data_IF_671320216086
#
_entry.id   IF_671320216086
#
_cell.length_a   1.000
_cell.length_b   1.000
_cell.length_c   1.000
_cell.angle_alpha   90.00
_cell.angle_beta   90.00
_cell.angle_gamma   90.00
#
_symmetry.space_group_name_H-M   'P 1'
#
loop_
_entity.id
_entity.type
_entity.pdbx_description
1 polymer ?
#
# COMPACT_ATOMS: atom_id res chain seq x y z
N UNK A 1 -18.62 -12.76 10.74
CA UNK A 1 -18.32 -12.40 11.61
C UNK A 1 -18.24 -10.77 11.93
N UNK A 2 -18.19 -10.14 12.41
CA UNK A 2 -18.08 -8.45 12.81
C UNK A 2 -16.53 -7.54 12.69
N UNK A 3 -16.19 -7.54 12.24
CA UNK A 3 -14.71 -6.41 12.44
C UNK A 3 -15.14 -4.72 11.64
N UNK A 4 -14.30 -4.32 13.15
CA UNK A 4 -14.22 -2.39 13.29
C UNK A 4 -12.74 -2.29 12.85
N UNK A 5 -12.53 -1.93 11.87
CA UNK A 5 -11.40 -0.90 11.03
C UNK A 5 -10.85 0.05 11.82
N UNK A 6 -9.71 -0.03 11.89
CA UNK A 6 -9.22 1.64 12.34
C UNK A 6 -8.12 2.56 11.20
N UNK A 7 -8.29 3.47 10.72
CA UNK A 7 -7.59 3.91 10.25
C UNK A 7 -7.41 5.50 10.41
N UNK A 8 -6.42 6.34 10.96
CA UNK A 8 -6.25 7.64 11.60
C UNK A 8 -5.66 8.36 10.73
N UNK A 9 -5.43 8.04 9.33
CA UNK A 9 -4.97 9.22 8.37
C UNK A 9 -5.81 10.26 7.43
N UNK A 10 -5.70 11.38 7.11
CA UNK A 10 -5.99 12.18 7.23
C UNK A 10 -5.98 12.63 5.17
N UNK A 11 -5.08 12.23 4.68
CA UNK A 11 -4.51 11.78 3.24
C UNK A 11 -5.08 10.67 2.42
N UNK A 12 -5.19 10.62 1.77
CA UNK A 12 -5.48 9.60 0.56
C UNK A 12 -4.11 9.17 0.28
N UNK A 13 -3.42 7.81 0.24
CA UNK A 13 -2.36 7.02 -0.24
C UNK A 13 -2.90 5.94 -0.23
N UNK A 14 -1.87 5.28 -1.00
CA UNK A 14 -2.23 3.40 -0.97
C UNK A 14 -2.07 2.64 0.21
N UNK A 15 -2.25 2.79 1.51
CA UNK A 15 -2.59 2.26 2.52
C UNK A 15 -4.37 2.26 3.07
N UNK A 16 -4.56 3.78 2.94
CA UNK A 16 -6.33 4.33 2.73
C UNK A 16 -6.95 3.51 1.70
N UNK A 17 -6.27 3.44 0.51
CA UNK A 17 -7.31 2.61 -0.44
C UNK A 17 -7.62 1.06 0.05
N UNK A 18 -6.09 0.45 0.34
CA UNK A 18 -6.34 -0.92 0.44
C UNK A 18 -7.01 -1.33 2.48
N UNK A 19 -6.92 -0.05 2.88
CA UNK A 19 -7.74 -0.61 4.16
C UNK A 19 -9.61 -0.86 3.68
N UNK A 20 -9.59 0.41 2.60
CA UNK A 20 -10.81 0.29 1.77
C UNK A 20 -11.38 -0.66 0.79
N UNK A 21 -10.77 -1.31 0.68
CA UNK A 21 -10.72 -2.54 -0.39
C UNK A 21 -10.97 -3.31 0.33
N UNK A 22 -10.07 -3.58 1.95
CA UNK A 22 -10.25 -4.69 2.70
C UNK A 22 -11.82 -4.63 3.31
N UNK A 23 -11.93 -3.67 3.62
CA UNK A 23 -13.51 -3.07 4.24
C UNK A 23 -14.78 -3.62 2.93
N UNK A 24 -14.89 -3.23 1.99
CA UNK A 24 -15.79 -3.25 1.00
C UNK A 24 -15.53 -4.67 0.36
N UNK A 25 -14.47 -5.64 0.52
CA UNK A 25 -14.23 -7.01 0.08
C UNK A 25 -15.11 -8.16 1.01
N UNK A 26 -14.70 -7.36 2.28
CA UNK A 26 -15.46 -8.41 3.47
C UNK A 26 -16.71 -8.40 3.97
N UNK A 27 -17.09 -7.01 3.06
CA UNK A 27 -19.01 -6.49 2.90
C UNK A 27 -19.45 -7.92 2.31
N UNK A 28 -19.02 -7.81 0.85
CA UNK A 28 -19.09 -8.50 -0.44
C UNK A 28 -19.22 -9.89 0.22
N UNK A 29 -18.42 -10.40 0.51
CA UNK A 29 -18.66 -11.59 1.25
C UNK A 29 -19.25 -12.29 2.42
N UNK A 30 -20.35 -11.01 3.23
CA UNK A 30 -21.01 -11.50 4.00
C UNK A 30 -20.67 -10.72 5.02
N UNK A 31 -19.65 -10.67 5.53
CA UNK A 31 -19.01 -9.86 6.83
C UNK A 31 -19.70 -8.43 7.18
N UNK A 32 -19.99 -8.27 8.43
CA UNK A 32 -20.42 -6.85 9.12
C UNK A 32 -19.08 -6.16 9.21
N UNK A 33 -18.98 -5.13 8.62
CA UNK A 33 -17.74 -4.15 8.99
C UNK A 33 -18.29 -2.74 9.36
N UNK A 34 -17.42 -2.38 10.16
CA UNK A 34 -17.56 -0.76 10.65
C UNK A 34 -15.84 -0.10 10.37
N UNK A 35 -16.05 0.97 9.76
CA UNK A 35 -14.83 1.83 9.91
C UNK A 35 -15.18 3.33 11.09
N UNK A 36 -13.62 2.89 11.78
CA UNK A 36 -13.13 4.29 12.43
C UNK A 36 -12.41 4.69 11.77
N UNK A 37 -12.51 6.01 11.07
CA UNK A 37 -11.84 7.36 10.42
C UNK A 37 -12.19 8.88 11.02
N UNK A 38 -10.65 9.46 10.97
CA UNK A 38 -10.72 10.68 11.01
C UNK A 38 -11.95 11.24 10.19
N UNK A 39 -12.57 12.13 11.67
CA UNK A 39 -14.02 13.03 10.77
C UNK A 39 -13.65 13.54 9.03
N UNK A 40 -12.26 14.59 9.06
CA UNK A 40 -12.02 14.94 8.03
C UNK A 40 -11.22 14.38 7.44
N UNK A 41 -11.02 13.24 7.19
CA UNK A 41 -10.03 12.44 6.55
C UNK A 41 -10.61 11.80 5.16
N UNK A 42 -9.74 11.64 4.24
CA UNK A 42 -9.84 11.84 3.01
C UNK A 42 -10.72 9.75 2.59
N UNK A 43 -10.37 9.22 3.02
CA UNK A 43 -11.15 7.84 3.84
C UNK A 43 -12.75 7.95 3.74
N UNK A 44 -13.18 9.07 4.97
CA UNK A 44 -14.33 8.93 5.39
C UNK A 44 -14.99 9.18 4.26
N UNK A 45 -14.26 10.53 3.57
CA UNK A 45 -15.42 10.66 2.25
C UNK A 45 -15.44 9.45 0.72
N UNK A 46 -14.70 9.07 0.74
CA UNK A 46 -14.56 7.55 -0.11
C UNK A 46 -15.62 6.72 0.25
N UNK A 47 -15.60 6.21 1.50
CA UNK A 47 -16.52 5.17 1.97
C UNK A 47 -17.74 5.21 1.40
N UNK A 48 -17.75 3.83 1.15
CA UNK A 48 -19.20 3.49 -0.07
C UNK A 48 -20.62 3.84 0.96
N UNK A 49 -21.46 4.37 0.50
CA UNK A 49 -22.91 4.67 1.14
C UNK A 49 -23.46 3.15 1.79
N UNK A 50 -23.70 3.25 3.13
CA UNK A 50 -24.36 1.77 3.82
C UNK A 50 -22.95 1.57 4.89
N UNK A 51 -21.87 2.14 4.80
CA UNK A 51 -20.80 1.67 5.61
C UNK A 51 -21.24 2.47 6.64
N UNK A 52 -21.26 1.58 7.74
CA UNK A 52 -21.24 2.18 9.32
C UNK A 52 -19.94 2.97 9.85
N UNK A 53 -19.84 3.95 9.91
CA UNK A 53 -18.77 5.15 9.68
C UNK A 53 -18.53 5.52 11.12
N UNK A 54 -17.21 5.45 12.14
CA UNK A 54 -17.69 5.76 13.19
C UNK A 54 -16.67 7.00 13.15
N UNK A 55 -16.92 8.45 13.46
CA UNK A 55 -15.84 9.78 13.57
C UNK A 55 -15.35 9.33 14.49
N UNK A 56 -13.68 8.73 14.77
CA UNK A 56 -12.99 9.17 15.76
C UNK A 56 -11.43 10.15 15.22
N UNK A 57 -10.92 11.12 15.67
CA UNK A 57 -9.69 12.14 15.65
C UNK A 57 -9.22 11.68 16.61
N UNK A 58 -7.71 10.96 16.21
CA UNK A 58 -6.49 10.81 17.32
C UNK A 58 -5.15 11.77 17.26
N UNK A 59 -4.89 13.01 18.05
CA UNK A 59 -3.92 13.69 17.94
C UNK A 59 -2.67 13.83 18.15
N UNK A 60 -2.66 12.29 18.85
CA UNK A 60 -1.56 11.61 18.83
C UNK A 60 -1.08 10.34 19.49
N UNK A 61 -0.30 9.49 19.19
CA UNK A 61 -0.34 8.11 19.75
C UNK A 61 -0.40 7.72 20.86
N UNK A 62 -0.69 8.78 22.02
CA UNK A 62 -1.18 8.43 23.12
C UNK A 62 -2.57 8.94 23.17
N UNK A 63 -3.65 9.28 22.47
CA UNK A 63 -4.62 10.47 22.92
C UNK A 63 -5.68 9.12 23.71
N UNK A 64 -5.74 9.54 25.05
CA UNK A 64 -6.52 8.66 25.76
C UNK A 64 -7.91 9.04 25.68
N UNK A 65 -8.39 10.29 25.04
CA UNK A 65 -9.74 10.53 25.03
C UNK A 65 -9.81 9.65 23.58
N UNK A 66 -9.51 9.74 22.81
CA UNK A 66 -9.47 8.76 21.17
C UNK A 66 -9.60 7.82 21.55
N UNK A 67 -8.93 6.46 22.44
CA UNK A 67 -9.04 5.10 22.75
C UNK A 67 -10.38 5.53 23.99
N UNK A 68 -10.70 5.87 24.84
CA UNK A 68 -11.83 6.14 25.55
C UNK A 68 -12.89 5.76 24.92
N UNK A 69 -12.94 6.72 23.43
CA UNK A 69 -14.18 6.93 22.84
C UNK A 69 -14.37 5.48 21.95
N UNK A 70 -13.48 4.95 21.61
CA UNK A 70 -13.33 3.80 20.99
C UNK A 70 -13.53 2.94 21.50
N UNK A 71 -12.99 3.02 23.05
CA UNK A 71 -13.51 1.69 24.22
C UNK A 71 -14.75 1.77 24.64
N UNK A 72 -15.57 3.01 24.43
CA UNK A 72 -16.88 2.88 24.48
C UNK A 72 -17.72 2.27 22.93
N UNK A 73 -17.80 2.90 22.09
CA UNK A 73 -17.80 2.14 20.90
C UNK A 73 -17.44 0.20 20.76
N UNK A 74 -16.70 0.11 20.97
CA UNK A 74 -16.67 -2.04 21.40
C UNK A 74 -17.41 -2.21 22.40
N UNK A 75 -17.39 -1.62 23.66
CA UNK A 75 -18.54 -2.40 24.47
C UNK A 75 -19.95 -2.18 23.83
N UNK A 76 -20.32 -1.09 22.92
CA UNK A 76 -22.00 -1.35 23.05
C UNK A 76 -21.88 -2.05 22.13
N UNK A 77 -20.81 -2.19 20.68
CA UNK A 77 -21.21 -2.78 19.24
C UNK A 77 -20.21 -4.57 19.52
N UNK A 78 -19.79 -4.73 20.43
CA UNK A 78 -19.03 -6.24 20.62
C UNK A 78 -18.28 -6.81 19.55
N UNK A 79 -17.69 -6.11 18.75
CA UNK A 79 -16.98 -6.86 17.44
C UNK A 79 -16.44 -8.37 17.77
N UNK A 80 -16.02 -8.73 17.08
CA UNK A 80 -15.11 -10.21 16.97
C UNK A 80 -13.73 -9.55 16.56
N UNK A 81 -13.19 -8.56 15.48
CA UNK A 81 -11.72 -8.48 15.37
C UNK A 81 -12.27 -6.61 15.30
N UNK A 82 -10.66 -6.23 15.94
CA UNK A 82 -10.53 -5.11 15.82
C UNK A 82 -9.45 -4.77 14.76
N UNK A 83 -9.58 -3.96 13.71
CA UNK A 83 -8.48 -4.13 12.82
C UNK A 83 -8.08 -2.80 12.60
N UNK A 84 -5.97 -2.58 13.06
CA UNK A 84 -5.65 -1.33 12.72
C UNK A 84 -4.70 -1.13 11.67
N UNK A 85 -5.16 -0.05 10.69
CA UNK A 85 -4.36 0.06 9.60
C UNK A 85 -3.36 0.48 9.34
N UNK A 86 -3.12 1.21 10.50
CA UNK A 86 -1.80 2.57 10.46
C UNK A 86 -1.16 2.74 12.33
N UNK A 87 -0.28 2.89 12.58
CA UNK A 87 0.72 2.82 13.66
C UNK A 87 -0.28 3.44 14.72
N UNK A 88 -0.67 4.68 14.62
CA UNK A 88 -1.74 5.39 15.27
C UNK A 88 -2.69 5.03 15.61
N UNK A 89 -3.79 4.17 14.80
CA UNK A 89 -4.90 3.05 15.23
C UNK A 89 -4.33 2.29 15.79
N UNK A 90 -3.09 1.43 15.57
CA UNK A 90 -2.60 0.15 16.28
C UNK A 90 -2.72 1.09 17.99
N UNK A 91 -2.42 1.97 18.28
CA UNK A 91 -1.57 2.67 19.47
C UNK A 91 -2.91 2.68 20.25
N UNK A 92 -4.50 3.26 19.67
CA UNK A 92 -5.18 3.80 19.81
C UNK A 92 -6.34 2.30 19.95
N UNK A 93 -6.11 1.77 19.77
CA UNK A 93 -6.38 0.08 19.52
C UNK A 93 -6.32 -0.64 20.90
N UNK A 94 -4.95 -0.23 21.11
CA UNK A 94 -4.35 -0.97 22.36
C UNK A 94 -4.77 -0.17 23.83
N UNK A 95 -4.72 1.02 23.75
CA UNK A 95 -5.25 1.69 24.61
C UNK A 95 -6.62 1.14 25.16
N UNK A 96 -7.52 1.58 23.78
CA UNK A 96 -8.64 1.15 23.74
C UNK A 96 -9.39 0.12 24.98
N UNK A 97 -8.45 -1.46 24.42
CA UNK A 97 -8.80 -2.00 24.87
C UNK A 97 -8.36 -2.58 26.43
N UNK A 98 -7.15 -2.20 26.91
CA UNK A 98 -6.98 -1.64 28.26
C UNK A 98 -7.51 -0.77 29.35
N UNK A 99 -8.45 -0.05 28.79
CA UNK A 99 -9.50 0.93 29.09
C UNK A 99 -10.98 0.13 29.43
N UNK A 100 -11.29 -0.56 28.33
CA UNK A 100 -12.35 -1.48 28.64
C UNK A 100 -12.80 -2.27 29.57
N UNK A 101 -11.99 -2.34 30.79
CA UNK A 101 -12.33 -3.60 31.23
C UNK A 101 -12.67 -4.96 31.29
N UNK A 102 -13.04 -5.28 31.79
CA UNK A 102 -13.67 -6.94 32.17
C UNK A 102 -14.88 -6.92 31.04
N UNK A 103 -14.50 -6.57 29.74
CA UNK A 103 -15.72 -6.98 28.93
C UNK A 103 -16.38 -8.62 28.79
N UNK A 104 -17.70 -8.53 28.34
CA UNK A 104 -17.90 -9.99 28.41
C UNK A 104 -17.00 -10.45 26.75
N UNK A 105 -16.55 -9.84 26.00
CA UNK A 105 -16.26 -10.41 25.12
C UNK A 105 -15.31 -9.27 24.47
N UNK A 106 -13.57 -9.81 24.57
CA UNK A 106 -12.63 -8.78 24.19
C UNK A 106 -12.25 -9.09 22.38
N UNK A 107 -12.46 -8.27 21.86
CA UNK A 107 -12.02 -8.65 20.47
C UNK A 107 -10.66 -8.78 20.17
N UNK A 108 -10.20 -9.73 19.09
CA UNK A 108 -8.92 -9.79 18.45
C UNK A 108 -8.19 -8.50 18.04
N UNK A 109 -6.99 -8.38 17.88
CA UNK A 109 -6.48 -7.18 17.84
C UNK A 109 -5.90 -7.73 16.58
N UNK A 110 -5.96 -7.18 15.56
CA UNK A 110 -5.12 -7.33 14.24
C UNK A 110 -4.88 -5.94 13.69
N UNK A 111 -3.10 -6.30 13.24
CA UNK A 111 -2.53 -4.82 12.66
C UNK A 111 -1.86 -5.00 11.40
N UNK A 112 -2.41 -4.13 10.32
CA UNK A 112 -2.06 -4.33 9.11
C UNK A 112 -0.40 -3.65 8.80
N UNK A 113 0.71 -3.93 8.58
CA UNK A 113 2.01 -3.70 8.58
C UNK A 113 2.21 -3.48 7.14
N UNK A 114 1.78 -1.95 6.35
CA UNK A 114 2.07 -1.80 5.26
C UNK A 114 3.43 -0.85 4.62
N UNK A 115 4.42 -0.57 5.64
CA UNK A 115 5.78 0.28 5.10
C UNK A 115 6.83 -1.12 5.91
N UNK A 116 7.97 -0.72 5.38
CA UNK A 116 9.41 -1.54 5.95
C UNK A 116 10.02 -0.88 6.59
N UNK A 117 9.86 0.34 7.53
CA UNK A 117 10.06 0.62 8.68
C UNK A 117 10.46 -0.40 10.29
N UNK A 118 11.71 -0.30 10.36
CA UNK A 118 11.82 -1.58 11.54
C UNK A 118 10.53 -0.81 13.16
N UNK A 119 9.98 -1.59 13.59
CA UNK A 119 9.38 -0.78 14.75
C UNK A 119 9.94 -0.25 15.90
N UNK A 120 9.49 1.01 15.93
CA UNK A 120 10.63 1.27 17.38
C UNK A 120 10.77 1.02 18.24
N UNK A 121 12.08 0.87 19.44
CA UNK A 121 12.20 -0.10 20.29
C UNK A 121 12.27 0.75 21.75
N UNK A 122 11.37 1.40 21.78
CA UNK A 122 10.65 2.41 23.00
C UNK A 122 9.50 1.72 23.84
N UNK A 123 9.74 1.77 25.09
CA UNK A 123 8.74 0.79 26.39
C UNK A 123 7.38 1.01 25.49
N UNK A 124 6.86 2.12 25.31
CA UNK A 124 5.59 2.11 24.24
C UNK A 124 4.98 1.06 23.19
N UNK A 125 6.12 1.54 22.08
CA UNK A 125 6.19 0.80 21.29
C UNK A 125 5.86 -1.19 21.73
N UNK A 126 6.66 -1.06 22.37
CA UNK A 126 6.79 -2.81 22.88
C UNK A 126 5.70 -3.00 23.74
N UNK A 127 5.30 -2.39 23.84
CA UNK A 127 3.87 -2.51 25.10
C UNK A 127 2.63 -2.64 24.06
N UNK A 128 2.77 -1.78 23.09
CA UNK A 128 1.39 -1.78 22.28
C UNK A 128 1.20 -3.06 21.11
N UNK A 129 2.69 -3.12 20.68
CA UNK A 129 2.72 -4.40 19.38
C UNK A 129 3.10 -5.95 20.46
N UNK A 130 2.72 -5.81 21.78
CA UNK A 130 2.50 -7.07 22.49
C UNK A 130 0.83 -7.42 22.41
N UNK A 131 0.64 -6.30 22.52
CA UNK A 131 -1.40 -6.44 22.54
C UNK A 131 -2.04 -6.64 21.23
N UNK A 132 -1.57 -6.72 20.11
CA UNK A 132 -1.86 -7.26 18.55
C UNK A 132 -1.82 -8.65 18.52
N UNK A 133 -2.93 -9.71 18.35
CA UNK A 133 -2.97 -10.58 18.52
C UNK A 133 -2.20 -11.54 17.13
N UNK A 134 -2.66 -10.94 15.84
CA UNK A 134 -1.86 -11.03 14.90
C UNK A 134 -1.44 -9.28 13.96
N UNK A 135 -0.22 -9.60 13.10
CA UNK A 135 0.23 -8.50 12.10
C UNK A 135 -0.40 -8.99 11.02
N UNK A 136 -0.65 -8.80 10.05
CA UNK A 136 -0.82 -8.78 8.68
C UNK A 136 0.47 -8.03 8.18
N UNK A 137 1.53 -8.72 7.60
CA UNK A 137 2.16 -8.20 6.67
C UNK A 137 1.97 -8.21 5.42
N UNK A 138 2.11 -6.56 4.37
CA UNK A 138 1.98 -6.98 3.18
C UNK A 138 2.71 -7.57 2.27
N UNK A 139 3.79 -7.92 2.62
CA UNK A 139 4.92 -8.82 2.19
C UNK A 139 5.65 -9.58 2.93
N UNK A 140 6.24 -10.70 2.62
CA UNK A 140 7.26 -11.89 3.14
C UNK A 140 8.20 -10.84 3.49
N UNK A 141 8.76 -9.78 3.13
CA UNK A 141 10.07 -8.83 3.27
C UNK A 141 9.75 -8.12 4.58
N UNK A 142 8.19 -7.52 4.63
CA UNK A 142 7.91 -6.88 5.87
C UNK A 142 7.91 -7.95 7.11
N UNK A 143 7.19 -8.93 6.64
CA UNK A 143 7.14 -9.83 7.51
C UNK A 143 8.13 -10.74 8.81
N UNK A 144 9.18 -10.82 7.51
CA UNK A 144 10.59 -11.05 7.68
C UNK A 144 11.12 -9.58 8.77
N UNK A 145 11.23 -8.77 8.32
CA UNK A 145 11.64 -7.15 9.36
C UNK A 145 10.74 -7.73 10.83
N UNK A 146 9.10 -7.66 10.62
CA UNK A 146 8.72 -7.80 12.02
C UNK A 146 9.16 -9.12 13.25
N UNK A 147 9.43 -9.75 12.12
CA UNK A 147 10.45 -11.05 13.46
C UNK A 147 11.24 -10.66 13.39
N UNK A 148 12.46 -9.92 12.60
CA UNK A 148 14.00 -9.64 13.28
C UNK A 148 13.64 -8.80 14.40
N UNK A 149 12.54 -7.79 14.26
CA UNK A 149 12.03 -6.84 15.38
C UNK A 149 11.56 -7.57 16.73
N UNK A 150 11.52 -9.01 16.75
CA UNK A 150 11.03 -9.57 17.59
C UNK A 150 9.62 -9.77 18.08
N UNK A 151 8.95 -9.48 17.12
CA UNK A 151 7.47 -10.33 17.34
C UNK A 151 7.46 -11.76 16.55
N UNK A 152 6.87 -12.73 17.41
CA UNK A 152 6.93 -14.32 16.82
C UNK A 152 6.29 -14.64 15.81
N UNK A 153 6.95 -15.24 15.08
CA UNK A 153 6.55 -15.39 13.95
C UNK A 153 5.62 -15.94 13.82
N UNK A 154 4.77 -17.02 14.97
CA UNK A 154 3.06 -17.17 15.00
C UNK A 154 2.14 -15.80 14.85
N UNK A 155 2.44 -14.92 15.30
CA UNK A 155 1.58 -13.82 15.41
C UNK A 155 1.95 -12.75 14.36
N UNK A 156 3.00 -13.40 12.87
CA UNK A 156 2.81 -12.54 11.89
C UNK A 156 2.56 -13.59 11.19
N UNK A 157 1.11 -12.90 9.61
CA UNK A 157 1.04 -13.52 8.47
C UNK A 157 1.29 -12.68 7.04
N UNK A 158 2.06 -13.24 6.30
CA UNK A 158 1.70 -12.46 4.72
C UNK A 158 0.38 -12.43 4.02
N UNK A 159 -0.38 -11.19 4.00
CA UNK A 159 -1.21 -11.20 2.96
C UNK A 159 -1.31 -10.04 2.26
N UNK A 160 -0.75 -10.59 0.70
CA UNK A 160 -0.40 -9.51 -0.28
C UNK A 160 -1.28 -8.46 -0.18
N UNK A 161 -1.52 -7.00 -1.20
CA UNK A 161 -2.27 -6.34 -0.71
C UNK A 161 -2.75 -6.64 -2.41
N UNK A 162 -4.00 -6.52 -2.79
CA UNK A 162 -4.85 -6.77 -4.28
C UNK A 162 -4.85 -5.41 -4.45
N UNK A 163 -4.96 -5.78 -6.08
CA UNK A 163 -6.08 -4.44 -6.85
C UNK A 163 -7.39 -5.09 -7.04
N UNK A 164 -8.40 -4.08 -7.62
CA UNK A 164 -9.59 -4.28 -8.49
C UNK A 164 -8.96 -4.36 -9.43
N UNK A 165 -8.55 -5.40 -10.54
CA UNK A 165 -8.49 -5.86 -11.66
C UNK A 165 -9.89 -5.10 -12.71
N UNK A 166 -11.11 -5.42 -12.38
CA UNK A 166 -11.91 -4.81 -13.35
C UNK A 166 -11.89 -2.96 -13.30
N UNK A 167 -11.58 -2.79 -11.92
CA UNK A 167 -11.88 -1.18 -12.01
C UNK A 167 -10.51 -0.34 -12.73
N UNK A 168 -9.85 -1.12 -12.67
CA UNK A 168 -8.47 -0.77 -13.70
C UNK A 168 -8.88 -1.07 -15.59
N UNK A 169 -9.12 -2.31 -15.61
CA UNK A 169 -9.18 -2.08 -16.79
C UNK A 169 -10.81 -1.31 -17.14
N UNK A 170 -11.34 -1.27 -16.63
CA UNK A 170 -13.15 -0.01 -16.54
C UNK A 170 -12.36 1.15 -16.72
N UNK A 171 -11.04 1.79 -15.94
CA UNK A 171 -11.01 3.11 -16.40
C UNK A 171 -10.49 3.50 -17.95
N UNK A 172 -10.91 4.90 -17.81
CA UNK A 172 -10.87 5.29 -19.60
C UNK A 172 -9.25 5.88 -19.98
N UNK A 173 -8.80 5.24 -20.84
CA UNK A 173 -7.46 5.49 -21.15
C UNK A 173 -7.26 7.30 -21.38
N UNK A 174 -6.34 8.00 -20.84
CA UNK A 174 -6.09 9.13 -20.80
C UNK A 174 -4.62 8.84 -22.21
N UNK A 175 -5.12 10.45 -23.09
CA UNK A 175 -3.79 10.17 -23.98
C UNK A 175 -2.85 11.18 -23.33
N UNK A 176 -2.36 10.54 -22.91
CA UNK A 176 -0.57 11.26 -22.27
C UNK A 176 0.18 12.55 -22.62
N UNK A 177 0.48 12.12 -24.43
CA UNK A 177 0.52 12.92 -25.10
C UNK A 177 0.13 14.67 -25.30
N UNK A 178 -1.21 14.52 -25.77
CA UNK A 178 -1.96 15.60 -25.43
C UNK A 178 -2.27 16.17 -24.18
N UNK A 179 -2.37 15.47 -22.88
CA UNK A 179 -2.99 15.62 -21.46
C UNK A 179 -1.81 16.84 -21.66
N UNK A 180 -0.29 16.25 -21.61
CA UNK A 180 0.87 16.77 -21.06
C UNK A 180 1.42 17.81 -21.99
N UNK A 181 1.06 17.91 -23.47
CA UNK A 181 1.42 18.64 -24.14
C UNK A 181 3.18 17.82 -24.84
N UNK A 182 2.93 16.86 -25.00
CA UNK A 182 4.21 15.67 -25.21
C UNK A 182 4.51 15.42 -27.17
N UNK A 183 5.62 15.52 -27.76
CA UNK A 183 5.50 14.85 -28.77
C UNK A 183 4.61 13.22 -29.19
N UNK A 184 3.86 13.41 -30.00
CA UNK A 184 2.73 12.37 -30.48
C UNK A 184 3.76 11.18 -30.39
N UNK A 185 5.07 10.86 -30.80
CA UNK A 185 5.67 9.64 -30.62
C UNK A 185 6.70 9.63 -29.94
N UNK A 186 7.03 10.58 -28.61
CA UNK A 186 7.88 10.30 -27.44
C UNK A 186 7.47 8.93 -26.72
N UNK A 187 8.03 8.30 -26.68
CA UNK A 187 8.27 7.03 -25.65
C UNK A 187 7.82 7.34 -24.62
N UNK A 188 7.26 6.94 -23.92
CA UNK A 188 6.84 7.51 -22.27
C UNK A 188 7.23 6.68 -21.46
N UNK A 189 8.09 6.75 -20.50
CA UNK A 189 8.27 6.27 -18.98
C UNK A 189 7.21 6.81 -17.70
N UNK A 190 6.54 6.32 -17.50
CA UNK A 190 5.59 6.71 -16.36
C UNK A 190 6.33 6.04 -15.05
N UNK A 191 6.18 6.48 -13.84
CA UNK A 191 6.23 6.92 -12.62
C UNK A 191 5.13 6.71 -11.62
N UNK A 192 4.39 6.33 -10.65
CA UNK A 192 3.59 7.32 -9.60
C UNK A 192 3.57 6.69 -8.45
N UNK A 193 4.15 7.55 -7.47
CA UNK A 193 4.49 7.57 -6.01
C UNK A 193 4.69 8.81 -5.51
N UNK A 194 4.31 8.83 -4.28
CA UNK A 194 4.26 10.21 -3.47
C UNK A 194 5.75 10.52 -3.63
N UNK A 195 6.06 11.94 -3.86
CA UNK A 195 7.12 12.16 -3.65
C UNK A 195 8.08 12.63 -2.44
N UNK A 196 8.48 11.58 -1.56
CA UNK A 196 9.24 11.03 -0.43
C UNK A 196 10.37 10.13 -0.48
N UNK A 197 11.16 10.74 0.17
CA UNK A 197 13.34 9.41 0.14
C UNK A 197 12.75 8.75 0.00
N UNK A 198 11.89 7.81 0.34
CA UNK A 198 12.53 6.10 0.35
C UNK A 198 11.62 5.66 -0.85
N UNK A 199 10.98 6.74 -2.37
CA UNK A 199 10.79 6.66 -3.08
C UNK A 199 11.73 6.73 -4.42
N UNK A 200 12.82 7.16 -4.13
CA UNK A 200 14.11 7.44 -4.78
C UNK A 200 13.64 7.79 -6.12
N UNK A 201 12.62 8.96 -6.20
CA UNK A 201 12.83 9.34 -7.64
C UNK A 201 14.08 10.74 -8.17
N UNK A 202 14.83 10.66 -7.17
CA UNK A 202 15.71 11.71 -7.76
C UNK A 202 16.72 10.35 -8.31
N UNK A 203 16.96 9.34 -8.08
CA UNK A 203 17.79 8.04 -8.73
C UNK A 203 16.66 7.87 -10.18
N UNK A 204 16.06 8.06 -10.24
CA UNK A 204 15.03 8.14 -11.60
C UNK A 204 15.05 9.05 -12.40
N UNK A 205 15.01 10.49 -12.17
CA UNK A 205 16.00 11.65 -12.59
C UNK A 205 17.31 11.67 -13.31
N UNK A 206 17.88 11.22 -12.64
CA UNK A 206 19.67 10.55 -12.99
C UNK A 206 19.54 9.42 -13.67
N UNK A 207 18.62 8.55 -13.66
CA UNK A 207 18.28 7.47 -15.34
C UNK A 207 17.69 8.08 -16.34
N UNK A 208 16.84 9.18 -16.00
CA UNK A 208 16.10 9.86 -17.39
C UNK A 208 17.34 10.28 -17.62
N UNK A 209 18.39 11.43 -17.24
CA UNK A 209 19.36 11.82 -18.18
C UNK A 209 20.35 10.90 -18.82
N UNK A 210 20.97 9.69 -18.32
CA UNK A 210 21.39 8.75 -19.43
C UNK A 210 20.30 8.02 -20.58
N UNK A 211 18.89 7.87 -20.43
CA UNK A 211 17.81 7.27 -21.09
C UNK A 211 18.46 8.52 -22.53
N UNK A 212 18.04 9.79 -22.03
CA UNK A 212 17.96 11.30 -22.74
C UNK A 212 19.14 10.88 -23.74
N UNK A 213 20.36 10.76 -23.39
CA UNK A 213 21.22 10.46 -24.39
C UNK A 213 21.19 9.72 -25.20
N UNK A 214 20.92 8.26 -25.38
CA UNK A 214 20.30 7.02 -25.89
C UNK A 214 18.96 7.33 -26.67
N UNK A 215 18.08 7.86 -26.52
CA UNK A 215 16.68 8.50 -26.95
C UNK A 215 16.44 9.37 -26.50
N UNK A 216 17.05 10.76 -27.28
CA UNK A 216 16.59 11.89 -27.46
C UNK A 216 14.88 12.80 -27.30
N UNK A 217 13.94 11.76 -27.50
CA UNK A 217 13.08 11.76 -27.60
C UNK A 217 12.09 11.11 -26.56
N UNK A 218 12.70 10.78 -25.74
CA UNK A 218 11.97 9.84 -24.55
C UNK A 218 11.32 10.66 -23.31
N UNK A 219 10.44 10.61 -22.97
CA UNK A 219 9.84 11.74 -21.63
C UNK A 219 9.91 10.87 -20.35
N UNK A 220 9.62 11.52 -19.41
CA UNK A 220 9.07 10.93 -18.03
C UNK A 220 8.21 11.43 -17.58
N UNK A 221 7.11 10.47 -17.05
CA UNK A 221 6.05 11.28 -16.29
C UNK A 221 5.63 10.80 -14.68
N UNK A 222 6.03 11.67 -14.28
CA UNK A 222 6.22 11.13 -12.56
C UNK A 222 5.12 11.82 -11.52
N UNK A 223 3.76 11.11 -11.81
CA UNK A 223 2.76 11.35 -11.25
C UNK A 223 2.82 11.18 -9.50
N UNK A 224 2.59 12.08 -8.90
CA UNK A 224 2.44 11.97 -7.33
C UNK A 224 3.21 13.57 -6.73
N UNK A 225 2.47 13.44 -5.47
CA UNK A 225 3.15 15.20 -4.72
C UNK A 225 3.80 14.71 -3.42
N UNK A 226 4.33 14.98 -3.04
CA UNK A 226 5.22 15.29 -1.32
C UNK A 226 5.94 16.53 -1.50
N UNK A 227 6.97 15.87 -0.40
CA UNK A 227 7.76 17.22 0.21
C UNK A 227 8.83 17.16 -1.04
N UNK A 228 9.25 16.49 -1.65
CA UNK A 228 10.61 16.83 -2.26
C UNK A 228 10.57 17.19 -3.64
N UNK A 229 8.90 17.39 -4.05
CA UNK A 229 8.50 18.08 -5.37
C UNK A 229 9.59 19.45 -5.69
N UNK A 230 9.92 20.28 -4.49
CA UNK A 230 10.93 21.71 -5.41
C UNK A 230 12.34 20.96 -5.16
N UNK A 231 12.49 19.58 -4.62
CA UNK A 231 13.99 19.63 -4.75
C UNK A 231 14.35 18.50 -6.36
N UNK A 232 13.29 17.77 -6.67
CA UNK A 232 13.39 17.41 -7.99
C UNK A 232 13.04 18.12 -8.94
N UNK A 233 12.45 19.15 -8.56
CA UNK A 233 11.90 20.14 -9.94
C UNK A 233 13.70 20.70 -9.86
N UNK A 234 14.13 21.07 -9.36
CA UNK A 234 15.59 21.60 -9.27
C UNK A 234 16.53 20.47 -9.60
N UNK A 235 16.36 19.51 -9.45
CA UNK A 235 17.04 18.48 -9.65
C UNK A 235 17.01 17.94 -11.22
N UNK A 236 15.68 18.07 -11.52
CA UNK A 236 15.62 17.93 -13.05
C UNK A 236 16.12 19.04 -14.34
N UNK A 237 16.34 20.57 -13.66
CA UNK A 237 17.36 21.39 -13.73
C UNK A 237 18.19 21.51 -13.72
N UNK A 238 19.08 21.21 -13.35
CA UNK A 238 20.66 20.93 -12.86
C UNK A 238 21.23 19.92 -13.50
N UNK A 239 19.76 18.85 -14.28
CA UNK A 239 20.38 17.94 -15.08
C UNK A 239 19.93 18.50 -16.46
N UNK A 240 19.88 19.63 -16.59
CA UNK A 240 18.94 19.88 -18.23
C UNK A 240 17.97 19.11 -18.73
N UNK A 241 16.73 18.74 -18.18
CA UNK A 241 15.94 17.89 -18.17
C UNK A 241 14.39 18.63 -18.59
N UNK A 242 14.04 19.49 -18.28
CA UNK A 242 12.73 20.34 -17.88
C UNK A 242 11.85 19.73 -19.50
N UNK A 243 12.59 19.62 -20.37
CA UNK A 243 11.79 18.77 -21.65
C UNK A 243 11.80 17.68 -21.73
N UNK A 244 11.76 16.96 -20.93
CA UNK A 244 12.08 15.53 -20.57
C UNK A 244 11.51 14.71 -19.14
N UNK A 245 11.34 15.74 -18.31
CA UNK A 245 10.56 15.06 -17.35
C UNK A 245 9.80 15.57 -16.43
N UNK A 246 8.61 15.40 -16.33
CA UNK A 246 7.58 16.37 -16.02
C UNK A 246 7.04 15.98 -14.82
N UNK A 247 6.90 16.71 -13.44
CA UNK A 247 6.01 16.94 -12.44
C UNK A 247 4.58 16.94 -12.42
N UNK A 248 3.92 16.79 -13.07
CA UNK A 248 2.43 17.06 -13.35
C UNK A 248 1.66 17.11 -11.81
N UNK A 249 2.17 16.71 -10.58
CA UNK A 249 1.41 16.27 -9.48
C UNK A 249 0.36 15.19 -9.08
N UNK A 250 -0.46 15.43 -8.52
CA UNK A 250 -1.37 14.65 -8.07
C UNK A 250 -2.24 14.65 -9.28
N UNK A 251 -3.33 12.98 -9.43
CA UNK A 251 -3.22 12.92 -10.48
C UNK A 251 -5.00 11.85 -9.88
N UNK A 252 -6.17 12.24 -10.24
CA UNK A 252 -7.63 11.15 -10.03
C UNK A 252 -7.73 10.38 -11.27
N UNK A 253 -6.71 10.71 -12.31
CA UNK A 253 -6.97 9.75 -13.42
C UNK A 253 -6.09 8.77 -13.70
N UNK A 254 -5.31 8.55 -12.60
CA UNK A 254 -3.68 8.09 -12.65
C UNK A 254 -3.77 6.93 -13.60
N UNK A 255 -4.81 5.59 -13.43
CA UNK A 255 -5.03 4.33 -14.15
C UNK A 255 -5.15 4.56 -15.88
N UNK A 256 -5.67 5.56 -16.04
CA UNK A 256 -5.68 6.45 -16.91
C UNK A 256 -4.88 6.67 -18.08
N UNK A 257 -3.86 7.16 -17.19
CA UNK A 257 -2.51 8.06 -17.43
C UNK A 257 -1.26 6.51 -18.03
N UNK A 258 -1.63 5.46 -16.40
CA UNK A 258 -1.19 4.55 -16.97
C UNK A 258 -1.27 3.61 -18.10
N UNK A 259 -1.94 3.38 -18.62
CA UNK A 259 -2.53 3.11 -19.63
C UNK A 259 -1.70 3.59 -20.98
N UNK A 260 -1.55 4.97 -20.85
CA UNK A 260 -0.67 5.70 -21.71
C UNK A 260 0.76 5.33 -22.00
N UNK A 261 1.62 4.66 -20.78
CA UNK A 261 2.97 4.77 -20.54
C UNK A 261 3.18 3.59 -21.79
N UNK A 262 4.44 3.68 -22.29
CA UNK A 262 5.26 2.63 -22.60
C UNK A 262 5.65 1.62 -21.57
N UNK A 263 6.14 2.10 -20.70
CA UNK A 263 7.22 1.74 -19.68
C UNK A 263 6.54 2.44 -18.53
N UNK A 264 6.81 1.20 -17.52
CA UNK A 264 6.85 1.86 -15.92
C UNK A 264 8.20 1.97 -15.41
N UNK A 265 8.10 2.99 -14.59
CA UNK A 265 9.54 2.75 -13.72
C UNK A 265 9.15 3.02 -12.44
N UNK A 266 9.46 2.15 -11.20
CA UNK A 266 9.59 2.35 -9.87
C UNK A 266 11.30 2.11 -9.22
N UNK A 267 12.07 3.79 -8.83
CA UNK A 267 13.02 3.75 -8.15
C UNK A 267 13.29 3.78 -6.47
N UNK A 268 12.24 2.69 -5.91
CA UNK A 268 12.19 3.20 -4.68
C UNK A 268 13.87 2.66 -3.87
N UNK A 269 14.04 3.25 -2.84
CA UNK A 269 14.83 2.56 -2.00
C UNK A 269 14.63 1.43 -0.89
N UNK A 270 13.30 2.13 -0.61
CA UNK A 270 12.79 0.25 0.61
C UNK A 270 10.86 1.09 -0.09
N UNK A 271 10.38 -0.45 -0.36
CA UNK A 271 8.56 -0.53 -0.58
C UNK A 271 8.50 -1.07 -0.06
N UNK A 272 7.04 -1.36 0.76
CA UNK A 272 6.30 -1.93 1.79
C UNK A 272 6.19 -3.60 0.42
N UNK A 273 5.20 -3.21 -0.42
CA UNK A 273 4.80 -4.06 -1.50
C UNK A 273 5.09 -3.40 -3.00
N UNK A 274 4.49 -2.23 -3.49
CA UNK A 274 4.37 -1.54 -4.12
C UNK A 274 3.29 -1.57 -4.93
N UNK A 275 2.36 -1.42 -4.65
CA UNK A 275 0.58 -1.09 -5.39
C UNK A 275 0.60 -0.69 -6.61
N UNK A 276 1.31 0.31 -6.98
CA UNK A 276 1.21 0.87 -8.16
C UNK A 276 1.97 0.55 -9.51
N UNK A 277 3.16 -0.57 -8.87
CA UNK A 277 3.02 -1.69 -9.76
C UNK A 277 2.31 -2.59 -10.37
N UNK A 278 1.46 -2.96 -9.28
CA UNK A 278 0.76 -3.77 -9.72
C UNK A 278 -1.01 -3.53 -10.60
N UNK A 279 -0.88 -2.13 -10.21
CA UNK A 279 -1.85 -1.18 -11.34
C UNK A 279 -1.19 -1.29 -12.40
N UNK A 280 0.23 -0.60 -12.68
CA UNK A 280 1.27 -0.66 -13.98
C UNK A 280 0.93 -2.24 -14.70
N UNK A 281 0.91 -3.17 -13.97
CA UNK A 281 1.05 -4.77 -14.55
C UNK A 281 -0.49 -4.79 -14.94
N UNK A 282 -1.41 -4.52 -14.44
CA UNK A 282 -2.86 -5.20 -14.74
C UNK A 282 -2.59 -4.05 -15.61
N UNK A 283 -2.29 -2.83 -16.20
CA UNK A 283 -2.46 -2.16 -17.78
C UNK A 283 -2.04 -2.71 -18.77
N UNK A 284 -1.25 -3.89 -18.61
CA UNK A 284 0.15 -4.60 -19.32
C UNK A 284 1.02 -3.56 -19.62
N UNK A 285 1.35 -2.95 -18.66
CA UNK A 285 3.03 -2.15 -18.84
C UNK A 285 4.07 -2.91 -17.93
N UNK A 286 5.03 -3.30 -18.84
CA UNK A 286 6.27 -3.84 -18.34
C UNK A 286 6.97 -2.90 -17.51
N UNK A 287 7.60 -3.69 -16.60
CA UNK A 287 8.36 -2.55 -15.10
C UNK A 287 9.96 -2.80 -15.11
N UNK A 288 10.42 -1.67 -15.29
CA UNK A 288 11.65 -1.47 -14.62
C UNK A 288 11.67 -0.91 -13.39
N UNK A 289 11.74 -1.74 -12.51
CA UNK A 289 11.94 -1.31 -10.35
C UNK A 289 12.98 -2.05 -9.83
N UNK A 290 13.33 -1.30 -8.90
CA UNK A 290 14.44 -1.91 -7.74
C UNK A 290 13.96 -2.97 -7.01
N UNK A 291 15.02 -3.90 -6.47
CA UNK A 291 14.92 -5.02 -5.77
C UNK A 291 14.59 -4.41 -3.87
N UNK A 292 13.65 -3.54 -4.14
CA UNK A 292 13.81 -3.03 -3.04
C UNK A 292 12.37 -3.22 -2.29
N UNK A 293 12.23 -3.81 -0.69
CA UNK A 293 11.69 -4.59 0.02
C UNK A 293 10.57 -5.58 -0.85
N UNK A 294 9.56 -5.46 -0.91
CA UNK A 294 7.96 -6.21 -1.30
C UNK A 294 8.32 -6.53 -3.00
N UNK A 295 9.10 -5.49 -3.33
CA UNK A 295 8.74 -5.51 -5.05
C UNK A 295 9.10 -7.11 -5.43
N UNK A 296 10.71 -7.62 -5.41
CA UNK A 296 10.72 -8.92 -5.67
C UNK A 296 9.39 -9.97 -5.55
N UNK A 297 8.62 -10.14 -4.77
CA UNK A 297 7.50 -10.77 -4.44
C UNK A 297 6.39 -10.51 -5.72
N UNK A 298 6.73 -8.83 -6.45
CA UNK A 298 5.47 -8.57 -7.70
C UNK A 298 5.88 -8.89 -8.51
N UNK A 299 6.98 -8.57 -9.05
CA UNK A 299 7.77 -8.31 -10.37
C UNK A 299 8.83 -9.73 -9.87
N UNK A 300 8.98 -10.83 -11.22
CA UNK A 300 9.54 -11.32 -11.93
C UNK A 300 10.21 -10.95 -12.62
N UNK A 301 11.91 -11.38 -11.92
CA UNK A 301 12.76 -10.20 -12.99
C UNK A 301 13.25 -11.32 -14.40
N UNK A 302 12.92 -10.58 -15.35
CA UNK A 302 12.96 -11.20 -16.82
C UNK A 302 11.80 -11.85 -16.82
N UNK A 303 11.27 -11.86 -16.46
CA UNK A 303 9.72 -12.14 -17.14
C UNK A 303 8.33 -11.20 -17.65
N UNK A 304 8.22 -10.58 -15.97
CA UNK A 304 7.12 -9.33 -15.87
C UNK A 304 7.53 -8.22 -15.84
N UNK A 305 9.10 -7.80 -15.83
CA UNK A 305 9.70 -6.63 -15.80
C UNK A 305 11.18 -7.18 -15.26
N UNK A 306 11.89 -6.09 -14.88
CA UNK A 306 13.33 -6.13 -14.93
C UNK A 306 13.88 -5.76 -13.84
N UNK A 307 14.14 -6.33 -12.33
CA UNK A 307 14.74 -5.67 -11.02
C UNK A 307 16.33 -5.59 -11.35
N UNK A 308 16.64 -4.07 -11.01
CA UNK A 308 17.55 -3.83 -10.77
C UNK A 308 18.31 -3.35 -9.01
N UNK A 309 19.51 -3.22 -8.69
CA UNK A 309 19.68 -2.65 -7.20
C UNK A 309 19.41 -1.20 -7.06
N UNK A 310 18.57 -0.97 -5.65
CA UNK A 310 17.82 0.15 -5.22
C UNK A 310 19.49 0.99 -5.43
N UNK A 311 19.25 2.58 -5.85
CA UNK A 311 20.28 3.43 -6.48
C UNK A 311 21.16 3.15 -7.56
N UNK A 312 20.83 2.02 -8.30
CA UNK A 312 21.77 1.79 -9.44
C UNK A 312 20.90 2.72 -10.75
N UNK A 313 20.69 3.91 -10.87
CA UNK A 313 20.26 4.33 -11.67
C UNK A 313 20.86 4.28 -13.13
N UNK A 314 22.40 4.05 -12.66
CA UNK A 314 23.04 3.17 -14.64
C UNK A 314 22.34 1.98 -15.05
N UNK A 315 21.73 0.77 -13.65
CA UNK A 315 21.47 -0.39 -14.34
C UNK A 315 20.03 -0.07 -14.81
N UNK A 316 19.49 1.00 -14.12
CA UNK A 316 17.97 1.42 -14.77
C UNK A 316 17.61 2.31 -15.86
N UNK A 317 18.89 2.87 -16.13
CA UNK A 317 18.85 3.50 -17.65
C UNK A 317 19.25 2.36 -18.67
N UNK A 318 20.40 1.92 -18.15
CA UNK A 318 20.14 0.37 -19.29
C UNK A 318 19.06 -0.55 -19.70
N UNK A 319 18.41 -0.77 -19.06
CA UNK A 319 16.82 -1.42 -18.39
C UNK A 319 15.85 -0.73 -19.50
N UNK A 320 15.76 0.56 -18.74
CA UNK A 320 14.27 1.43 -19.77
C UNK A 320 15.05 1.41 -21.06
N UNK A 321 15.99 1.85 -21.50
CA UNK A 321 16.44 2.01 -22.79
C UNK A 321 16.50 0.85 -23.80
N UNK A 322 17.27 -0.51 -23.38
CA UNK A 322 16.89 -1.70 -23.77
C UNK A 322 14.81 -1.99 -24.39
N UNK A 323 14.26 -1.80 -23.06
CA UNK A 323 12.93 -2.32 -23.14
C UNK A 323 12.11 -1.06 -24.10
N UNK A 324 12.32 0.18 -24.08
CA UNK A 324 12.37 1.27 -24.94
C UNK A 324 12.46 0.41 -26.80
N UNK A 325 13.73 0.38 -26.90
CA UNK A 325 13.99 -0.16 -28.36
C UNK A 325 13.30 -2.04 -28.24
N UNK A 326 12.81 -2.11 -27.59
CA UNK A 326 12.29 -3.81 -28.08
C UNK A 326 10.87 -3.57 -27.55
N UNK A 327 9.54 -3.29 -28.34
CA UNK A 327 8.21 -3.56 -28.08
C UNK A 327 7.87 -4.96 -27.81
N UNK A 328 8.53 -5.72 -28.67
CA UNK A 328 7.71 -7.29 -28.80
C UNK A 328 8.09 -7.81 -27.18
N UNK A 329 9.40 -7.28 -26.76
CA UNK A 329 9.57 -7.70 -25.49
C UNK A 329 8.78 -7.20 -24.59
N UNK A 330 8.79 -5.45 -24.61
CA UNK A 330 7.34 -4.56 -23.30
C UNK A 330 6.26 -5.63 -23.52
N UNK A 331 5.66 -6.34 -24.67
CA UNK A 331 4.50 -6.18 -24.83
C UNK A 331 4.49 -7.76 -24.57
N UNK A 332 5.46 -8.71 -24.06
CA UNK A 332 5.57 -9.85 -23.46
C UNK A 332 5.44 -9.85 -21.94
N UNK A 333 6.80 -8.82 -21.93
CA UNK A 333 6.51 -8.92 -20.27
C UNK A 333 5.22 -7.75 -19.37
N UNK A 334 4.23 -7.20 -19.96
CA UNK A 334 3.62 -6.13 -19.76
C UNK A 334 2.16 -7.70 -19.86
N UNK A 335 2.16 -7.88 -20.87
CA UNK A 335 1.32 -9.06 -20.86
C UNK A 335 1.17 -10.32 -20.12
N UNK A 336 2.88 -10.89 -19.42
CA UNK A 336 2.57 -11.44 -18.46
C UNK A 336 2.90 -11.14 -17.01
N UNK A 337 2.62 -9.82 -16.80
CA UNK A 337 2.64 -9.03 -15.82
C UNK A 337 1.43 -9.22 -15.09
N UNK A 338 0.09 -8.93 -16.69
CA UNK A 338 -1.08 -8.60 -16.16
C UNK A 338 -1.85 -10.06 -15.88
N UNK A 339 -1.49 -10.94 -16.38
CA UNK A 339 -1.58 -12.37 -15.73
C UNK A 339 -1.49 -12.95 -14.28
N UNK A 340 0.24 -12.70 -13.88
CA UNK A 340 0.01 -12.61 -12.94
C UNK A 340 -0.33 -11.33 -11.78
N UNK A 341 -0.43 -10.54 -12.05
CA UNK A 341 -1.90 -10.33 -11.08
C UNK A 341 -3.36 -10.30 -11.41
N UNK A 342 -3.96 -10.84 -12.45
CA UNK A 342 -5.09 -11.34 -12.07
C UNK A 342 -5.40 -13.08 -11.35
N UNK A 343 -4.12 -13.60 -10.55
CA UNK A 343 -3.53 -14.81 -10.54
C UNK A 343 -3.31 -14.72 -8.86
N UNK A 344 -2.86 -13.75 -8.55
CA UNK A 344 -2.32 -13.07 -7.58
C UNK A 344 -2.10 -12.18 -6.51
N UNK A 345 -2.64 -11.02 -6.89
CA UNK A 345 -2.77 -9.98 -6.18
C UNK A 345 -3.97 -9.36 -6.62
N UNK A 346 -5.01 -10.03 -6.08
CA UNK A 346 -6.56 -9.41 -6.45
C UNK A 346 -7.03 -9.19 -5.48
N UNK A 347 -8.03 -8.28 -5.23
CA UNK A 347 -8.74 -7.87 -3.99
C UNK A 347 -9.31 -8.91 -3.05
N UNK A 348 -10.02 -9.89 -4.08
CA UNK A 348 -10.86 -10.39 -3.85
C UNK A 348 -9.75 -11.92 -3.26
N UNK A 349 -8.50 -12.05 -3.20
CA UNK A 349 -7.36 -13.01 -2.72
C UNK A 349 -7.35 -12.49 -1.52
N UNK A 350 -6.81 -11.22 -1.59
CA UNK A 350 -6.10 -10.06 -0.17
C UNK A 350 -7.78 -10.56 0.64
N UNK A 351 -8.85 -10.56 0.50
CA UNK A 351 -10.15 -10.66 1.46
C UNK A 351 -10.02 -11.51 1.80
N UNK A 352 -10.61 -12.55 1.02
CA UNK A 352 -10.04 -14.81 1.78
C UNK A 352 -9.44 -14.67 2.10
N UNK A 353 -7.74 -14.26 1.94
CA UNK A 353 -6.81 -14.47 2.64
C UNK A 353 -6.87 -13.89 4.19
N UNK A 354 -7.20 -12.59 4.65
CA UNK A 354 -7.63 -11.47 5.56
C UNK A 354 -8.70 -12.29 6.29
N UNK A 355 -9.92 -12.47 5.37
CA UNK A 355 -11.32 -13.33 6.87
C UNK A 355 -10.53 -14.41 7.17
N UNK A 356 -9.66 -15.42 6.07
CA UNK A 356 -9.02 -16.45 6.92
C UNK A 356 -8.04 -16.68 8.45
N UNK A 357 -7.67 -15.06 7.83
CA UNK A 357 -6.40 -14.83 9.40
C UNK A 357 -7.75 -14.77 10.45
N UNK A 358 -8.80 -13.57 10.87
CA UNK A 358 -9.91 -13.20 11.35
C UNK A 358 -10.24 -14.71 11.69
N UNK A 359 -10.93 -15.65 10.75
CA UNK A 359 -11.50 -16.63 11.26
C UNK A 359 -10.59 -17.52 12.75
N UNK A 360 -8.75 -17.48 11.87
CA UNK A 360 -8.18 -18.34 13.22
C UNK A 360 -7.91 -17.37 14.50
N UNK A 361 -7.66 -15.91 14.37
CA UNK A 361 -7.22 -15.21 15.85
C UNK A 361 -8.24 -15.18 16.44
N UNK A 362 -10.10 -15.34 15.87
CA UNK A 362 -10.82 -15.07 16.40
C UNK A 362 -11.36 -16.45 17.44
N UNK A 363 -11.14 -17.63 16.76
CA UNK A 363 -11.04 -19.26 17.17
C UNK A 363 -10.29 -19.24 18.51
N UNK A 364 -9.07 -18.65 18.02
CA UNK A 364 -7.68 -18.85 18.88
C UNK A 364 -8.43 -18.24 20.61
N UNK A 365 -8.96 -16.61 20.16
CA UNK A 365 -9.26 -16.25 21.69
C UNK A 365 -10.23 -16.37 22.55
N UNK A 366 -10.82 -16.70 21.59
CA UNK A 366 -12.40 -17.97 22.06
C UNK A 366 -12.32 -18.82 23.18
N UNK A 367 -11.32 -19.52 22.93
CA UNK A 367 -10.92 -20.81 23.30
C UNK A 367 -10.46 -20.19 24.78
N UNK A 368 -9.09 -18.97 24.96
CA UNK A 368 -8.75 -18.53 25.85
C UNK A 368 -9.40 -17.89 26.79
N UNK A 369 -10.59 -17.42 26.29
CA UNK A 369 -11.63 -16.64 27.30
C UNK A 369 -12.50 -17.97 27.90
N UNK A 370 -12.63 -18.84 27.01
CA UNK A 370 -13.19 -20.26 27.89
C UNK A 370 -12.54 -20.93 29.04
N UNK A 371 -11.45 -20.87 28.83
CA UNK A 371 -10.29 -21.56 29.38
C UNK A 371 -9.76 -20.77 31.34
N UNK A 372 -10.11 -19.57 30.77
CA UNK A 372 -10.21 -18.28 32.16
C UNK A 372 -11.34 -18.46 33.12
N UNK A 373 -12.41 -19.06 32.30
CA UNK A 373 -13.72 -19.04 33.69
C UNK A 373 -13.68 -19.70 34.13
N UNK A 374 -13.15 -19.42 35.93
CA UNK A 374 -13.25 -20.80 36.45
C UNK A 374 -14.79 -21.06 36.90
N UNK A 375 -15.02 -22.72 36.33
CA UNK A 375 -15.96 -23.22 36.55
C UNK A 375 -17.09 -22.85 37.61
N UNK A 376 -18.14 -22.35 37.56
CA UNK A 376 -19.53 -21.74 38.44
C UNK A 376 -19.90 -22.90 38.90
N UNK A 377 -19.22 -23.53 40.33
CA UNK A 377 -19.80 -24.26 41.09
C UNK A 377 -21.35 -23.78 42.05
#
# INVERSE_FOLDING_TARGET
MFSIHIDTARTWRGGQNQALLTVNGLRAIGHRTALVAHPNGELRLRAAEGLELIPIAARTEMDLTAAWRLARVLKRLSPDILHAHDAHATAMASLALSLGGSATKTPALVASRRVDFHLRGNSFSRWKHRQVDCFIAASEAIRKMLVADGVPPERTVTVHEGIDVEHVLAAPAVNVHETFFLPHRAPLVGNVAALVPHKGQRHLVDAAHLVVQEIPDARFVILGEGELREHLERHVRDHHLEKHVLLPGFRTDVLGCMKGFDLFAMSSVTEGLGTSILDAMACSRAIVATRAGGIPEIVQDGLTGVLVEPRDHKAMAREIVRLLRDDALRARMGEAGRTRVGERFTVERMVAETAAVYARVAGTRHAADTASRPARH
#
